data_IF_985067630066
#
_entry.id   IF_985067630066
#
_cell.length_a   1.000
_cell.length_b   1.000
_cell.length_c   1.000
_cell.angle_alpha   90.00
_cell.angle_beta   90.00
_cell.angle_gamma   90.00
#
_symmetry.space_group_name_H-M   'P 1'
#
loop_
_entity.id
_entity.type
_entity.pdbx_description
1 polymer ?
#
# COMPACT_ATOMS: atom_id res chain seq x y z
N UNK A 1 -0.87 32.36 44.30
CA UNK A 1 0.39 31.49 44.42
C UNK A 1 0.84 31.09 42.89
N UNK A 2 1.95 31.66 42.19
CA UNK A 2 2.79 31.85 41.00
C UNK A 2 2.79 30.52 40.76
N UNK A 3 2.38 29.96 39.86
CA UNK A 3 2.98 28.36 39.38
C UNK A 3 4.02 28.75 38.38
N UNK A 4 4.89 28.35 38.08
CA UNK A 4 6.72 28.54 37.59
C UNK A 4 5.81 27.56 35.97
N UNK A 5 6.25 28.30 34.89
CA UNK A 5 6.47 27.80 33.27
C UNK A 5 7.44 26.23 33.13
N UNK A 6 6.48 25.29 33.16
CA UNK A 6 7.56 23.78 32.63
C UNK A 6 8.31 24.51 31.34
N UNK A 7 9.63 23.93 31.75
CA UNK A 7 10.92 24.35 30.80
C UNK A 7 11.51 23.83 29.36
N UNK A 8 11.56 24.49 28.32
CA UNK A 8 10.96 24.02 26.56
C UNK A 8 12.44 23.45 26.75
N UNK A 9 13.78 23.41 27.24
CA UNK A 9 14.66 23.30 27.30
C UNK A 9 14.81 21.48 26.54
N UNK A 10 14.42 21.09 26.98
CA UNK A 10 14.48 18.94 26.83
C UNK A 10 13.90 19.44 25.04
N UNK A 11 13.18 20.05 24.28
CA UNK A 11 12.72 19.98 23.13
C UNK A 11 13.66 20.46 22.00
N UNK A 12 14.10 21.36 22.74
CA UNK A 12 15.02 22.38 21.79
C UNK A 12 16.27 21.76 21.81
N UNK A 13 16.69 20.69 22.32
CA UNK A 13 18.14 19.49 22.66
C UNK A 13 18.28 18.75 21.48
N UNK A 14 16.87 18.55 21.32
CA UNK A 14 16.80 17.49 19.91
C UNK A 14 16.68 17.72 18.59
N UNK A 15 16.35 18.94 18.47
CA UNK A 15 16.36 19.78 17.54
C UNK A 15 17.75 20.50 17.03
N UNK A 16 18.56 20.46 18.30
CA UNK A 16 20.02 20.80 17.67
C UNK A 16 21.18 20.08 17.07
N UNK A 17 20.72 18.57 17.71
CA UNK A 17 21.85 17.66 17.14
C UNK A 17 21.62 17.33 15.79
N UNK A 18 20.80 17.26 15.06
CA UNK A 18 20.40 17.12 13.97
C UNK A 18 20.56 17.96 12.78
N UNK A 19 21.31 19.28 13.11
CA UNK A 19 21.47 20.44 12.11
C UNK A 19 23.20 20.65 12.18
N UNK A 20 23.68 20.01 12.15
CA UNK A 20 25.16 19.24 11.77
C UNK A 20 25.06 19.50 10.42
N UNK A 21 25.77 20.65 9.10
CA UNK A 21 25.79 19.89 7.85
C UNK A 21 26.63 18.91 7.68
N UNK A 22 26.79 17.89 7.03
CA UNK A 22 27.59 17.00 6.50
C UNK A 22 28.47 17.80 6.05
N UNK A 23 29.35 18.14 6.36
CA UNK A 23 30.53 18.30 5.43
C UNK A 23 31.15 17.93 4.59
N UNK A 24 30.27 17.80 3.12
CA UNK A 24 30.44 17.48 2.13
C UNK A 24 31.35 17.54 1.18
N UNK A 25 32.96 16.96 1.40
CA UNK A 25 33.68 16.44 0.61
C UNK A 25 33.20 16.47 -0.73
N UNK A 26 33.63 16.95 -1.84
CA UNK A 26 33.47 16.72 -2.87
C UNK A 26 34.14 15.50 -4.15
N UNK A 27 34.28 14.81 -3.47
CA UNK A 27 34.88 13.33 -3.70
C UNK A 27 33.97 12.34 -3.40
N UNK A 28 32.87 12.04 -2.82
CA UNK A 28 31.96 10.81 -2.13
C UNK A 28 31.40 10.18 -3.71
N UNK A 29 31.66 8.87 -4.07
CA UNK A 29 30.90 8.17 -4.57
C UNK A 29 29.33 7.83 -4.23
N UNK A 30 28.08 7.57 -5.49
CA UNK A 30 27.18 7.06 -4.44
C UNK A 30 26.74 6.06 -3.67
N UNK A 31 27.99 5.06 -3.70
CA UNK A 31 27.91 4.00 -2.81
C UNK A 31 28.02 4.35 -1.11
N UNK A 32 29.81 5.17 -1.03
CA UNK A 32 30.06 5.68 0.15
C UNK A 32 28.93 6.80 0.65
N UNK A 33 27.94 6.92 -0.05
CA UNK A 33 26.81 8.28 0.70
C UNK A 33 25.86 7.10 1.14
N UNK A 34 25.56 5.84 0.77
CA UNK A 34 25.12 4.42 1.18
C UNK A 34 25.34 4.00 2.55
N UNK A 35 26.81 3.80 2.31
CA UNK A 35 27.16 3.06 3.57
C UNK A 35 27.43 4.12 4.57
N UNK A 36 27.37 5.45 4.61
CA UNK A 36 27.44 6.47 5.95
C UNK A 36 25.67 6.32 6.14
N UNK A 37 25.05 6.17 5.17
CA UNK A 37 23.56 6.54 5.39
C UNK A 37 23.47 5.19 6.55
N UNK A 38 23.86 4.18 6.31
CA UNK A 38 23.56 2.68 6.82
C UNK A 38 24.49 2.44 8.38
N UNK A 39 25.13 3.29 8.65
CA UNK A 39 26.02 3.64 9.71
C UNK A 39 25.56 4.46 10.39
N UNK A 40 24.77 5.46 10.39
CA UNK A 40 24.20 6.51 10.65
C UNK A 40 22.62 5.79 11.32
N UNK A 41 21.72 4.86 10.78
CA UNK A 41 21.36 4.32 10.80
C UNK A 41 21.02 3.27 12.41
N UNK A 42 22.45 2.94 11.93
CA UNK A 42 22.56 1.65 13.03
C UNK A 42 22.80 2.15 14.16
N UNK A 43 23.79 3.75 13.98
CA UNK A 43 24.02 4.07 15.33
C UNK A 43 22.48 4.89 15.66
N UNK A 44 21.98 4.91 14.97
CA UNK A 44 20.44 5.68 15.62
C UNK A 44 19.72 3.95 16.54
N UNK A 45 19.93 2.92 15.92
CA UNK A 45 19.28 2.35 16.69
C UNK A 45 19.42 1.39 17.63
N UNK A 46 21.21 1.79 18.00
CA UNK A 46 21.69 1.31 19.10
C UNK A 46 21.16 2.44 20.13
N UNK A 47 21.36 3.98 20.09
CA UNK A 47 21.71 5.18 20.92
C UNK A 47 19.62 4.91 21.46
N UNK A 48 19.16 4.26 20.12
CA UNK A 48 17.60 4.37 20.73
C UNK A 48 17.25 3.47 21.40
N UNK A 49 18.09 2.19 21.57
CA UNK A 49 17.55 1.33 22.79
C UNK A 49 18.22 1.34 24.20
N UNK A 50 18.87 2.17 23.89
CA UNK A 50 19.83 2.77 25.36
C UNK A 50 19.41 3.80 25.73
N UNK A 51 18.59 4.27 24.98
CA UNK A 51 17.48 5.49 25.98
C UNK A 51 16.12 5.23 26.67
N UNK A 52 15.39 3.80 26.03
CA UNK A 52 14.46 3.90 26.45
C UNK A 52 14.04 2.49 27.37
N UNK A 53 15.44 2.10 27.95
CA UNK A 53 15.14 1.35 29.40
C UNK A 53 14.35 0.45 29.50
N UNK A 54 13.89 -0.73 28.54
CA UNK A 54 13.36 -1.68 28.86
C UNK A 54 13.99 -3.07 29.69
N UNK A 55 13.88 -2.92 31.26
CA UNK A 55 14.18 -4.07 31.61
C UNK A 55 13.25 -5.38 31.83
N UNK A 56 13.87 -6.25 31.40
CA UNK A 56 13.15 -7.61 31.64
C UNK A 56 12.75 -7.97 32.92
N UNK A 57 11.52 -7.68 33.07
CA UNK A 57 10.67 -8.70 34.54
C UNK A 57 9.26 -8.85 34.58
N UNK A 58 8.78 -10.42 34.46
CA UNK A 58 7.43 -10.28 35.14
C UNK A 58 6.39 -9.49 34.44
N UNK A 59 5.45 -10.37 32.91
CA UNK A 59 4.38 -11.49 33.88
C UNK A 59 4.73 -13.03 32.49
N UNK A 60 4.77 -13.97 33.22
CA UNK A 60 4.92 -15.07 32.57
C UNK A 60 3.74 -15.88 32.72
N UNK A 61 2.50 -15.99 32.81
CA UNK A 61 1.78 -16.58 32.97
C UNK A 61 -0.17 -16.21 31.92
N UNK A 62 -0.09 -14.58 31.23
CA UNK A 62 -1.34 -14.42 30.57
C UNK A 62 -1.38 -14.60 29.00
N UNK A 63 -0.26 -14.64 28.64
CA UNK A 63 0.83 -14.74 26.87
C UNK A 63 0.31 -16.56 26.40
N UNK A 64 -0.39 -17.31 27.18
CA UNK A 64 -0.20 -19.05 27.01
C UNK A 64 -1.43 -18.96 26.01
N UNK A 65 -2.50 -18.55 26.24
CA UNK A 65 -3.42 -18.55 25.78
C UNK A 65 -4.33 -17.80 24.48
N UNK A 66 -3.48 -17.26 23.61
CA UNK A 66 -4.14 -16.21 22.61
C UNK A 66 -3.06 -16.68 21.66
N UNK A 67 -1.63 -17.59 21.65
CA UNK A 67 -0.44 -17.18 20.67
C UNK A 67 -0.60 -18.87 20.01
N UNK A 68 -1.73 -19.60 19.39
CA UNK A 68 -1.68 -20.61 18.58
C UNK A 68 -1.54 -19.88 17.30
N UNK A 69 -0.93 -19.37 17.01
CA UNK A 69 -0.90 -18.72 15.57
C UNK A 69 1.01 -19.48 15.13
N UNK A 70 1.05 -20.11 13.94
CA UNK A 70 1.98 -20.92 13.80
C UNK A 70 3.68 -20.15 13.49
N UNK A 71 4.31 -20.64 15.02
CA UNK A 71 5.58 -19.83 14.61
C UNK A 71 6.63 -20.27 13.37
N UNK A 72 7.59 -19.08 13.29
CA UNK A 72 8.74 -19.16 12.42
C UNK A 72 8.76 -20.13 10.87
N UNK A 73 8.01 -19.49 10.57
CA UNK A 73 8.66 -20.18 8.76
C UNK A 73 9.39 -18.77 8.37
N UNK A 74 10.85 -19.19 9.26
CA UNK A 74 11.99 -18.46 8.79
C UNK A 74 12.28 -18.72 7.10
N UNK A 75 12.63 -17.27 6.35
CA UNK A 75 12.82 -17.21 5.04
C UNK A 75 13.59 -18.22 4.57
N UNK A 76 12.90 -19.28 3.85
CA UNK A 76 14.36 -20.22 3.19
C UNK A 76 14.64 -19.29 2.49
N UNK A 77 16.41 -19.29 2.10
CA UNK A 77 17.04 -18.43 1.04
C UNK A 77 16.41 -18.86 -0.07
N UNK A 78 16.17 -18.07 -1.14
CA UNK A 78 15.98 -17.99 -2.53
C UNK A 78 16.72 -19.03 -3.15
N UNK A 79 15.91 -20.30 -3.29
CA UNK A 79 16.44 -21.08 -4.14
C UNK A 79 17.00 -21.02 -5.17
N UNK A 80 18.46 -21.36 -5.20
CA UNK A 80 19.56 -21.51 -6.32
C UNK A 80 18.80 -22.12 -7.45
N UNK A 81 17.95 -21.80 -8.20
CA UNK A 81 18.01 -22.00 -9.43
C UNK A 81 19.12 -21.46 -10.86
N UNK A 82 19.85 -22.06 -10.83
CA UNK A 82 21.13 -21.57 -11.67
C UNK A 82 20.07 -20.90 -12.66
N UNK A 83 20.26 -19.12 -13.26
CA UNK A 83 19.70 -18.70 -14.45
C UNK A 83 20.20 -19.54 -15.59
N UNK A 84 18.95 -19.67 -16.13
CA UNK A 84 19.26 -19.83 -17.77
C UNK A 84 20.05 -19.15 -18.04
N UNK A 85 20.98 -19.29 -19.26
CA UNK A 85 22.05 -18.43 -19.31
C UNK A 85 21.46 -17.84 -21.01
N UNK A 86 20.51 -18.25 -21.25
CA UNK A 86 19.71 -17.70 -22.54
C UNK A 86 19.05 -16.36 -21.93
N UNK A 87 18.77 -16.35 -20.62
CA UNK A 87 18.38 -15.38 -20.21
C UNK A 87 18.84 -13.94 -19.69
N UNK A 88 19.74 -13.29 -21.20
CA UNK A 88 19.89 -12.44 -20.73
C UNK A 88 19.14 -10.78 -20.76
N UNK A 89 19.48 -10.23 -20.01
CA UNK A 89 19.00 -8.46 -20.20
C UNK A 89 20.24 -7.84 -21.64
N UNK A 90 18.95 -7.71 -22.92
CA UNK A 90 19.76 -7.39 -23.73
C UNK A 90 18.94 -5.70 -23.63
N UNK A 91 19.26 -4.75 -24.50
CA UNK A 91 18.57 -3.49 -24.61
C UNK A 91 17.98 -3.53 -25.58
N UNK A 92 16.63 -2.82 -25.13
CA UNK A 92 15.29 -2.82 -25.57
C UNK A 92 14.45 -4.17 -25.25
N UNK A 93 14.97 -5.47 -24.34
CA UNK A 93 14.33 -6.70 -23.77
C UNK A 93 13.40 -5.96 -23.33
N UNK A 94 12.30 -6.65 -23.26
CA UNK A 94 11.31 -7.34 -22.11
C UNK A 94 11.87 -7.31 -20.49
N UNK A 95 12.66 -8.01 -20.11
CA UNK A 95 14.24 -8.01 -19.62
C UNK A 95 14.44 -6.36 -18.86
N UNK A 96 14.96 -5.41 -19.87
CA UNK A 96 14.97 -4.35 -19.24
C UNK A 96 14.42 -3.30 -18.73
N UNK A 97 13.32 -2.87 -19.69
CA UNK A 97 12.11 -2.77 -18.92
C UNK A 97 10.98 -2.54 -17.63
N UNK A 98 11.59 -3.91 -17.62
CA UNK A 98 10.58 -4.66 -16.16
C UNK A 98 11.52 -4.13 -15.24
N UNK A 99 12.95 -4.39 -15.14
CA UNK A 99 13.90 -4.69 -14.23
C UNK A 99 13.88 -2.91 -13.76
N UNK A 100 14.33 -2.17 -14.86
CA UNK A 100 14.14 -0.01 -14.46
C UNK A 100 13.22 0.17 -14.09
N UNK A 101 11.95 -0.46 -14.27
CA UNK A 101 10.78 -0.27 -13.18
C UNK A 101 10.91 -0.90 -11.77
N UNK A 102 11.17 -2.11 -11.71
CA UNK A 102 11.30 -2.54 -10.47
C UNK A 102 12.65 -1.94 -9.64
N UNK A 103 13.84 -1.79 -9.97
CA UNK A 103 14.96 -0.89 -9.35
C UNK A 103 14.14 0.36 -8.88
N UNK A 104 13.60 1.12 -9.72
CA UNK A 104 13.25 2.38 -9.45
C UNK A 104 12.06 2.44 -8.07
N UNK A 105 11.42 1.32 -8.36
CA UNK A 105 10.25 0.70 -7.17
C UNK A 105 11.30 0.57 -6.10
N UNK A 106 12.09 -0.32 -5.96
CA UNK A 106 12.76 -0.72 -4.69
C UNK A 106 14.28 0.68 -4.30
N UNK A 107 14.77 1.01 -4.96
CA UNK A 107 14.92 2.57 -4.21
C UNK A 107 13.50 3.42 -3.87
N UNK A 108 12.86 3.93 -4.20
CA UNK A 108 12.11 4.49 -3.95
C UNK A 108 11.16 3.60 -2.37
N UNK A 109 11.09 2.44 -2.64
CA UNK A 109 11.08 1.72 -0.97
C UNK A 109 11.47 2.31 -0.05
N UNK A 110 12.94 2.33 -0.22
CA UNK A 110 14.02 2.18 0.88
C UNK A 110 14.25 4.03 1.00
N UNK A 111 13.91 4.62 -0.21
CA UNK A 111 14.05 6.28 -0.03
C UNK A 111 12.55 6.83 0.86
N UNK A 112 11.66 6.15 1.14
CA UNK A 112 10.78 6.64 1.83
C UNK A 112 10.75 5.79 2.97
N UNK A 113 11.59 5.18 3.69
CA UNK A 113 11.84 4.43 4.80
C UNK A 113 11.64 5.31 5.92
N UNK A 114 12.99 6.31 5.72
CA UNK A 114 12.91 7.47 6.43
C UNK A 114 11.96 8.35 6.86
N UNK A 115 11.16 8.84 6.08
CA UNK A 115 10.35 10.16 5.85
C UNK A 115 8.78 9.22 6.70
N UNK A 116 8.84 7.81 6.74
CA UNK A 116 7.85 6.78 7.34
C UNK A 116 7.96 7.36 8.60
N UNK A 117 9.20 7.11 9.06
CA UNK A 117 9.87 6.90 10.32
C UNK A 117 9.62 8.24 10.79
N UNK A 118 9.96 9.60 10.39
CA UNK A 118 9.71 10.54 10.72
C UNK A 118 8.29 11.57 11.12
N UNK A 119 7.41 10.38 10.38
CA UNK A 119 5.58 10.86 10.02
C UNK A 119 5.78 12.01 9.16
N UNK A 120 6.23 11.80 8.18
CA UNK A 120 6.16 12.98 6.98
C UNK A 120 5.03 12.50 6.32
N UNK A 121 4.45 13.89 6.45
CA UNK A 121 3.11 13.83 5.41
C UNK A 121 3.10 13.07 4.15
N UNK A 122 2.30 12.13 3.54
CA UNK A 122 2.08 11.21 2.61
C UNK A 122 3.10 10.20 2.62
N UNK A 123 4.20 10.05 3.26
CA UNK A 123 4.99 9.00 3.27
C UNK A 123 4.44 7.69 3.70
N UNK A 124 3.81 7.86 4.50
CA UNK A 124 3.02 6.40 4.68
C UNK A 124 2.36 5.74 3.13
N UNK A 125 1.16 6.71 2.50
CA UNK A 125 1.08 6.25 1.45
C UNK A 125 1.89 6.29 0.11
N UNK A 126 2.57 7.34 0.16
CA UNK A 126 3.64 6.75 -1.00
C UNK A 126 3.84 5.08 -1.00
N UNK A 127 4.88 4.72 0.41
CA UNK A 127 5.63 3.71 0.63
C UNK A 127 4.56 2.15 0.73
N UNK A 128 3.56 2.13 0.99
CA UNK A 128 2.36 1.50 0.53
C UNK A 128 1.84 1.51 -0.82
N UNK A 129 1.81 2.49 -1.62
CA UNK A 129 1.25 2.44 -3.32
C UNK A 129 2.69 2.36 -3.89
N UNK A 130 4.24 1.98 -3.79
CA UNK A 130 5.33 1.70 -4.13
C UNK A 130 5.12 0.04 -3.66
N UNK A 131 5.50 -0.34 -2.30
CA UNK A 131 5.40 -1.83 -2.22
C UNK A 131 4.00 -2.64 -3.15
N UNK A 132 2.94 -2.10 -3.06
CA UNK A 132 1.90 -2.05 -3.98
C UNK A 132 2.18 -2.82 -5.47
N UNK A 133 2.74 -1.44 -6.04
CA UNK A 133 3.48 -1.38 -7.56
C UNK A 133 4.36 -2.37 -7.56
N UNK A 134 5.20 -2.76 -6.77
CA UNK A 134 6.03 -3.53 -6.85
C UNK A 134 5.32 -5.31 -7.06
N UNK A 135 4.75 -5.55 -5.80
CA UNK A 135 4.10 -6.72 -6.16
C UNK A 135 3.15 -6.78 -7.10
N UNK A 136 2.58 -6.19 -7.52
CA UNK A 136 1.94 -5.62 -9.06
C UNK A 136 2.69 -6.49 -10.04
N UNK A 137 4.20 -5.48 -10.29
CA UNK A 137 5.24 -5.78 -11.59
C UNK A 137 5.83 -7.15 -11.32
N UNK A 138 5.98 -7.83 -10.05
CA UNK A 138 6.43 -9.24 -10.11
C UNK A 138 5.81 -10.59 -10.73
N UNK A 139 4.20 -9.85 -9.94
CA UNK A 139 3.24 -10.95 -10.47
C UNK A 139 2.64 -10.96 -11.72
N UNK A 140 2.94 -9.98 -12.63
CA UNK A 140 2.26 -9.58 -13.67
C UNK A 140 3.17 -9.88 -15.18
N UNK A 141 4.71 -9.82 -14.69
CA UNK A 141 6.22 -10.18 -15.51
C UNK A 141 6.75 -11.75 -15.03
N UNK A 142 5.66 -12.52 -14.60
CA UNK A 142 6.57 -13.70 -14.17
C UNK A 142 6.67 -14.37 -15.16
N UNK A 143 6.65 -14.05 -16.44
CA UNK A 143 7.34 -14.36 -18.09
C UNK A 143 8.99 -14.32 -18.11
N UNK A 144 9.07 -12.69 -16.98
CA UNK A 144 10.34 -12.25 -17.60
C UNK A 144 11.25 -12.14 -16.15
N UNK A 145 10.50 -12.87 -14.49
CA UNK A 145 11.25 -13.02 -13.81
C UNK A 145 10.80 -14.35 -13.54
N UNK A 146 11.76 -15.12 -12.76
CA UNK A 146 10.95 -16.45 -11.83
C UNK A 146 10.30 -16.31 -10.91
N UNK A 147 8.59 -16.63 -10.48
CA UNK A 147 7.80 -16.56 -9.71
C UNK A 147 8.22 -17.48 -8.46
N UNK A 148 9.22 -18.47 -8.91
CA UNK A 148 9.43 -19.02 -7.58
C UNK A 148 9.98 -18.35 -6.61
N UNK A 149 11.29 -17.67 -7.03
CA UNK A 149 11.73 -17.03 -6.53
C UNK A 149 11.27 -15.35 -6.42
N UNK A 150 10.22 -14.81 -6.76
CA UNK A 150 9.70 -13.57 -6.22
C UNK A 150 8.92 -13.71 -5.59
N UNK A 151 8.12 -15.19 -5.41
CA UNK A 151 6.66 -15.16 -4.60
C UNK A 151 6.95 -14.85 -3.00
N UNK A 152 8.10 -15.25 -2.53
CA UNK A 152 8.14 -14.76 -1.19
C UNK A 152 8.59 -13.60 -0.97
N UNK A 153 9.05 -12.71 -1.67
CA UNK A 153 9.70 -11.03 -1.64
C UNK A 153 7.63 -9.99 -2.46
N UNK A 154 6.52 -11.42 -2.90
CA UNK A 154 5.28 -10.70 -2.75
C UNK A 154 5.10 -10.71 -1.76
N UNK A 155 4.67 -12.00 -1.30
CA UNK A 155 4.16 -11.92 -0.20
C UNK A 155 4.46 -11.22 1.12
N UNK A 156 5.92 -10.59 1.27
CA UNK A 156 6.10 -9.98 2.19
C UNK A 156 5.88 -8.27 2.05
N UNK A 157 6.15 -7.79 0.32
CA UNK A 157 5.82 -6.81 0.16
C UNK A 157 3.71 -6.51 0.22
N UNK A 158 3.30 -8.05 0.14
CA UNK A 158 1.45 -7.98 1.04
C UNK A 158 1.52 -7.27 2.00
N UNK A 159 2.40 -8.28 2.76
CA UNK A 159 2.61 -8.35 4.63
C UNK A 159 2.84 -6.32 4.89
N UNK A 160 3.82 -5.97 4.32
CA UNK A 160 3.92 -4.65 4.23
C UNK A 160 3.06 -3.57 4.16
N UNK A 161 2.78 -3.97 2.46
CA UNK A 161 1.53 -3.01 2.35
C UNK A 161 0.13 -3.46 2.99
N UNK A 162 -0.19 -4.00 4.14
CA UNK A 162 -1.11 -4.63 5.32
C UNK A 162 -1.04 -3.70 6.10
N UNK A 163 0.44 -3.87 7.07
CA UNK A 163 0.61 -2.69 8.09
C UNK A 163 0.72 -1.23 7.70
N UNK A 164 1.43 -0.82 7.03
CA UNK A 164 1.27 0.59 6.25
C UNK A 164 -0.75 0.86 5.79
N UNK A 165 -1.08 -0.09 5.95
CA UNK A 165 -2.02 0.01 5.42
C UNK A 165 -3.46 0.59 6.30
N UNK A 166 -3.56 0.15 7.68
CA UNK A 166 -4.39 0.25 8.53
C UNK A 166 -4.36 1.71 8.81
N UNK A 167 -3.35 2.75 9.09
CA UNK A 167 -3.24 3.87 9.17
C UNK A 167 -4.10 5.11 8.35
N UNK A 168 -3.54 4.26 6.82
CA UNK A 168 -4.22 5.03 6.02
C UNK A 168 -5.70 4.91 5.68
N UNK A 169 -5.62 3.60 5.69
CA UNK A 169 -7.37 3.11 5.21
C UNK A 169 -8.42 3.88 6.37
N UNK A 170 -7.77 4.09 7.65
CA UNK A 170 -8.30 4.95 8.52
C UNK A 170 -8.31 6.30 8.35
N UNK A 171 -7.21 6.86 7.78
CA UNK A 171 -7.23 8.18 7.69
C UNK A 171 -7.83 9.12 6.77
N UNK A 172 -8.63 7.72 5.79
CA UNK A 172 -9.50 8.13 4.67
C UNK A 172 -11.10 8.04 4.73
N UNK A 173 -10.85 7.20 5.96
CA UNK A 173 -12.64 6.91 6.45
C UNK A 173 -12.78 7.86 7.09
N UNK A 174 -11.70 8.29 8.35
CA UNK A 174 -12.10 9.55 9.36
C UNK A 174 -12.37 11.02 8.55
N UNK A 175 -11.61 10.91 7.47
CA UNK A 175 -11.98 12.22 6.47
C UNK A 175 -13.54 12.14 5.61
N UNK A 176 -13.77 10.96 5.48
CA UNK A 176 -15.09 10.84 4.58
C UNK A 176 -15.95 11.12 5.75
N UNK A 177 -16.09 11.13 7.19
CA UNK A 177 -17.08 11.12 8.15
C UNK A 177 -17.03 11.94 8.47
N UNK A 178 -15.74 12.69 8.91
CA UNK A 178 -15.40 13.82 9.47
C UNK A 178 -16.22 15.11 7.91
N UNK A 179 -15.75 14.52 6.95
CA UNK A 179 -16.77 15.76 5.87
C UNK A 179 -18.04 14.99 6.19
N UNK A 180 -18.41 13.81 6.08
CA UNK A 180 -20.30 14.06 6.00
C UNK A 180 -20.81 14.59 7.20
N UNK A 181 -20.26 14.49 8.61
CA UNK A 181 -20.95 15.15 9.24
C UNK A 181 -20.57 16.75 9.01
N UNK A 182 -20.22 17.62 8.74
CA UNK A 182 -19.64 18.83 8.65
C UNK A 182 -20.92 19.53 7.05
N UNK A 183 -20.82 18.65 5.86
CA UNK A 183 -22.21 18.76 5.15
C UNK A 183 -23.09 18.52 5.65
N UNK A 184 -23.64 18.07 7.11
CA UNK A 184 -24.82 18.04 7.27
C UNK A 184 -24.73 19.31 7.84
N UNK A 185 -26.80 19.55 7.19
CA UNK A 185 -27.38 20.46 8.42
C UNK A 185 -27.66 20.23 9.70
N UNK A 186 -27.15 21.56 10.47
CA UNK A 186 -26.91 21.08 11.75
C UNK A 186 -28.15 20.82 12.43
N UNK A 187 -29.13 21.18 12.67
CA UNK A 187 -30.65 20.36 13.05
C UNK A 187 -30.73 19.22 12.78
N UNK A 188 -29.81 18.35 11.84
CA UNK A 188 -29.68 16.90 12.12
C UNK A 188 -28.37 16.27 12.45
N UNK A 189 -27.76 17.25 13.13
CA UNK A 189 -26.56 16.91 13.90
C UNK A 189 -26.73 17.07 15.37
N UNK A 190 -27.10 15.55 15.79
CA UNK A 190 -27.99 15.45 17.20
C UNK A 190 -26.87 14.80 18.27
N UNK A 191 -26.57 14.99 19.22
CA UNK A 191 -25.42 14.73 19.98
C UNK A 191 -24.08 14.87 19.94
N UNK A 192 -23.33 14.21 20.93
CA UNK A 192 -21.69 14.87 21.00
C UNK A 192 -21.15 14.16 19.81
N UNK A 193 -21.58 14.13 18.54
CA UNK A 193 -21.16 13.65 17.17
C UNK A 193 -19.40 13.72 16.81
N UNK A 194 -18.91 14.90 16.96
CA UNK A 194 -18.07 15.73 17.00
C UNK A 194 -16.73 15.08 17.88
N UNK A 195 -16.94 14.98 19.34
CA UNK A 195 -16.32 14.28 20.40
C UNK A 195 -16.30 13.03 19.94
N UNK A 196 -17.73 11.97 19.78
CA UNK A 196 -17.15 10.90 19.07
C UNK A 196 -16.55 10.29 18.16
N UNK A 197 -16.15 11.34 17.19
CA UNK A 197 -15.87 11.01 16.09
C UNK A 197 -13.71 11.46 16.73
N UNK A 198 -13.60 12.23 17.31
CA UNK A 198 -12.43 12.66 18.09
C UNK A 198 -11.69 11.30 18.63
N UNK A 199 -12.48 10.92 19.63
CA UNK A 199 -11.94 9.98 20.79
C UNK A 199 -12.16 8.43 20.02
N UNK A 200 -13.00 8.15 18.54
CA UNK A 200 -12.74 7.22 17.52
C UNK A 200 -11.47 7.08 17.00
N UNK A 201 -10.78 8.38 16.42
CA UNK A 201 -10.00 8.72 15.83
C UNK A 201 -8.66 8.83 16.50
N UNK A 202 -8.46 9.33 17.44
CA UNK A 202 -7.33 9.40 18.02
C UNK A 202 -6.65 7.75 18.42
N UNK A 203 -7.67 7.15 18.93
CA UNK A 203 -7.63 5.01 19.23
C UNK A 203 -6.62 4.72 18.01
N UNK A 204 -7.47 5.00 16.99
CA UNK A 204 -7.22 3.98 16.06
C UNK A 204 -5.67 4.73 15.00
N UNK A 205 -5.51 5.92 15.19
CA UNK A 205 -4.73 6.87 14.89
C UNK A 205 -2.80 6.23 15.94
N UNK A 206 -2.78 6.25 17.30
CA UNK A 206 -2.02 5.86 17.67
C UNK A 206 -1.47 3.94 17.27
N UNK A 207 -2.68 3.14 17.18
CA UNK A 207 -2.73 1.83 16.99
C UNK A 207 -1.96 1.91 15.38
N UNK A 208 -2.53 3.03 14.29
CA UNK A 208 -1.80 2.79 13.24
C UNK A 208 -0.28 3.17 12.90
N UNK A 209 0.01 3.73 13.82
CA UNK A 209 1.49 4.32 13.84
C UNK A 209 1.66 3.46 14.63
N UNK A 210 1.73 2.65 15.69
CA UNK A 210 2.39 1.64 16.42
C UNK A 210 2.32 0.80 14.94
N UNK A 211 2.00 -0.13 14.58
CA UNK A 211 1.92 -0.88 13.78
C UNK A 211 2.64 -0.97 12.87
N UNK A 212 2.82 0.49 12.18
CA UNK A 212 3.96 1.18 10.71
C UNK A 212 5.17 0.63 11.59
N UNK A 213 5.06 1.27 12.33
CA UNK A 213 6.90 1.47 13.57
C UNK A 213 7.05 0.40 13.97
N UNK A 214 6.69 -0.98 14.24
CA UNK A 214 6.71 -1.95 14.51
C UNK A 214 7.33 -3.09 13.43
N UNK A 215 6.41 -2.85 12.00
CA UNK A 215 6.70 -3.46 10.95
C UNK A 215 7.96 -3.21 10.51
N UNK A 216 8.31 -1.77 10.79
CA UNK A 216 9.52 -1.54 9.92
C UNK A 216 11.07 -1.66 10.73
N UNK A 217 10.64 -1.75 12.19
CA UNK A 217 11.73 -2.39 12.98
C UNK A 217 11.72 -3.95 13.27
N UNK A 218 11.06 -4.16 12.28
CA UNK A 218 10.73 -6.25 12.55
C UNK A 218 12.22 -7.20 11.63
N UNK A 219 12.65 -7.78 12.19
CA UNK A 219 13.52 -8.50 11.49
C UNK A 219 12.56 -8.88 9.82
N UNK A 220 11.80 -9.37 10.06
CA UNK A 220 10.92 -9.30 8.32
C UNK A 220 10.86 -8.47 7.76
N UNK A 221 11.07 -7.10 7.77
CA UNK A 221 11.30 -5.99 7.08
C UNK A 221 12.93 -5.95 6.39
N UNK A 222 13.72 -6.15 7.26
CA UNK A 222 14.44 -6.07 6.94
C UNK A 222 14.99 -7.24 5.79
N UNK A 223 14.93 -8.34 6.35
CA UNK A 223 15.02 -9.52 5.04
C UNK A 223 14.28 -9.20 4.14
N UNK A 224 12.93 -8.43 4.17
CA UNK A 224 12.67 -7.79 2.90
C UNK A 224 13.44 -7.02 1.57
N UNK A 225 14.12 -6.23 2.54
CA UNK A 225 14.99 -5.33 1.79
C UNK A 225 16.25 -5.84 1.29
N UNK A 226 16.80 -6.77 2.03
CA UNK A 226 18.00 -8.05 1.35
C UNK A 226 17.30 -8.59 0.27
N UNK A 227 16.30 -9.07 0.62
CA UNK A 227 15.61 -10.26 -0.48
C UNK A 227 15.43 -9.00 -2.31
N UNK A 228 14.75 -7.59 -1.46
CA UNK A 228 14.89 -6.71 -2.93
C UNK A 228 15.95 -6.41 -3.35
N UNK A 229 16.93 -6.55 -2.51
CA UNK A 229 18.15 -5.59 -3.01
C UNK A 229 19.11 -6.98 -3.90
N UNK A 230 19.17 -8.40 -3.41
CA UNK A 230 19.52 -9.23 -4.30
C UNK A 230 18.57 -9.86 -5.92
N UNK A 231 17.58 -8.98 -5.13
CA UNK A 231 16.80 -9.22 -6.74
C UNK A 231 16.79 -8.19 -8.05
N UNK A 232 17.78 -6.98 -7.25
CA UNK A 232 17.91 -6.31 -8.26
C UNK A 232 19.72 -6.73 -8.68
N UNK A 233 20.48 -7.09 -7.55
CA UNK A 233 21.66 -7.15 -7.79
C UNK A 233 21.90 -8.55 -9.44
N UNK A 234 21.04 -10.26 -8.83
CA UNK A 234 21.13 -11.05 -9.40
C UNK A 234 19.36 -11.84 -10.13
N UNK A 235 19.08 -10.76 -10.51
CA UNK A 235 17.40 -10.55 -10.81
C UNK A 235 17.48 -12.78 -11.78
N UNK A 236 16.46 -12.93 -11.29
CA UNK A 236 15.97 -14.44 -11.51
C UNK A 236 15.42 -14.46 -12.75
N UNK A 237 16.21 -14.60 -13.69
CA UNK A 237 15.72 -13.92 -15.20
C UNK A 237 14.94 -15.26 -16.00
N UNK A 238 14.08 -14.89 -16.33
CA UNK A 238 13.55 -16.63 -17.68
C UNK A 238 13.81 -15.83 -18.86
N UNK A 239 13.04 -16.77 -19.82
CA UNK A 239 14.19 -16.96 -21.23
C UNK A 239 12.96 -15.72 -22.32
N UNK A 240 11.99 -15.09 -21.69
CA UNK A 240 11.63 -14.41 -22.18
C UNK A 240 11.80 -12.87 -22.01
N UNK A 241 12.67 -12.74 -20.43
CA UNK A 241 13.69 -11.55 -20.27
C UNK A 241 14.25 -10.52 -21.74
N UNK A 242 15.07 -11.50 -22.53
CA UNK A 242 15.48 -11.77 -23.92
C UNK A 242 14.76 -11.04 -24.85
N UNK A 243 13.19 -11.30 -24.89
CA UNK A 243 12.06 -11.21 -25.66
C UNK A 243 11.83 -9.32 -26.34
N UNK A 244 11.46 -9.52 -27.47
CA UNK A 244 10.49 -8.41 -27.74
C UNK A 244 9.86 -7.64 -26.89
N UNK A 245 10.23 -6.62 -26.09
CA UNK A 245 9.34 -5.60 -25.01
C UNK A 245 7.84 -5.42 -25.70
N UNK A 246 7.25 -4.99 -26.83
CA UNK A 246 6.34 -4.60 -27.27
C UNK A 246 5.64 -6.78 -27.07
N UNK A 247 5.82 -6.91 -27.70
CA UNK A 247 5.21 -8.60 -27.85
C UNK A 247 5.02 -9.34 -26.32
N UNK A 248 6.34 -8.94 -25.42
CA UNK A 248 5.66 -9.80 -24.02
C UNK A 248 5.38 -8.83 -23.06
N UNK A 249 5.31 -7.86 -23.32
CA UNK A 249 4.93 -6.90 -22.36
C UNK A 249 3.33 -6.72 -22.69
N UNK A 250 2.76 -6.85 -24.25
CA UNK A 250 1.38 -6.37 -24.27
C UNK A 250 0.75 -7.75 -24.14
N UNK A 251 1.40 -9.12 -24.22
CA UNK A 251 0.64 -10.61 -23.61
C UNK A 251 0.39 -10.67 -22.01
N UNK A 252 1.44 -9.45 -21.71
CA UNK A 252 1.11 -9.30 -19.77
C UNK A 252 -0.29 -8.78 -19.40
N UNK A 253 -0.32 -7.81 -20.38
CA UNK A 253 -1.08 -6.72 -19.98
C UNK A 253 -2.78 -7.60 -20.44
N UNK A 254 -2.87 -8.20 -21.79
CA UNK A 254 -3.83 -8.62 -21.78
C UNK A 254 -4.11 -10.06 -21.15
N UNK A 255 -3.21 -10.61 -20.24
CA UNK A 255 -3.53 -11.74 -19.62
C UNK A 255 -4.07 -10.75 -18.20
N UNK A 256 -3.70 -10.17 -17.54
CA UNK A 256 -4.54 -9.35 -16.46
C UNK A 256 -5.77 -8.28 -17.03
N UNK A 257 -5.60 -8.23 -18.34
CA UNK A 257 -6.86 -7.72 -18.75
C UNK A 257 -8.18 -8.90 -18.83
N UNK A 258 -7.83 -9.78 -19.48
CA UNK A 258 -9.12 -11.34 -19.60
C UNK A 258 -9.36 -11.57 -17.95
N UNK A 259 -8.30 -11.63 -17.16
CA UNK A 259 -8.26 -12.03 -15.39
C UNK A 259 -9.50 -10.58 -14.72
N UNK A 260 -9.44 -9.45 -15.36
CA UNK A 260 -10.28 -8.78 -15.08
C UNK A 260 -11.83 -8.51 -15.79
N UNK A 261 -11.87 -9.04 -16.82
CA UNK A 261 -12.86 -9.23 -17.21
C UNK A 261 -13.54 -10.38 -16.21
N UNK A 262 -13.58 -11.59 -16.42
CA UNK A 262 -13.96 -12.38 -15.50
C UNK A 262 -14.21 -11.72 -14.51
N UNK A 263 -13.65 -10.94 -13.81
CA UNK A 263 -14.30 -10.75 -12.29
C UNK A 263 -15.16 -9.68 -12.45
N UNK A 264 -15.20 -8.81 -13.73
CA UNK A 264 -16.04 -7.20 -13.78
C UNK A 264 -17.42 -8.22 -14.29
N UNK A 265 -17.48 -9.17 -14.99
CA UNK A 265 -18.70 -9.60 -15.42
C UNK A 265 -19.04 -10.94 -14.17
N UNK A 266 -18.32 -10.78 -13.69
CA UNK A 266 -19.02 -11.73 -12.18
C UNK A 266 -19.54 -10.78 -11.40
N UNK A 267 -19.14 -9.60 -10.77
CA UNK A 267 -19.52 -8.69 -10.43
C UNK A 267 -20.79 -8.23 -11.26
N UNK A 268 -20.92 -8.03 -12.26
CA UNK A 268 -22.33 -7.38 -12.75
C UNK A 268 -23.42 -7.98 -13.42
N UNK A 269 -23.07 -9.68 -12.94
CA UNK A 269 -24.06 -10.32 -12.78
C UNK A 269 -24.50 -11.09 -11.39
N UNK A 270 -24.02 -10.55 -10.69
CA UNK A 270 -24.18 -11.26 -9.07
C UNK A 270 -25.46 -9.52 -8.40
N UNK A 271 -26.64 -10.12 -8.60
CA UNK A 271 -27.61 -9.23 -7.54
C UNK A 271 -27.07 -7.95 -6.83
N UNK A 272 -27.54 -7.00 -6.23
CA UNK A 272 -27.23 -6.28 -5.40
C UNK A 272 -26.84 -6.88 -3.81
N UNK A 273 -26.12 -6.24 -3.33
CA UNK A 273 -26.04 -6.81 -1.75
C UNK A 273 -24.68 -7.09 -1.74
N UNK A 274 -24.17 -7.75 -0.46
CA UNK A 274 -23.20 -7.78 -0.02
C UNK A 274 -22.06 -8.88 -0.74
N UNK A 275 -22.64 -9.72 -1.62
CA UNK A 275 -21.80 -10.34 -2.51
C UNK A 275 -21.50 -9.87 -3.91
N UNK A 276 -22.61 -8.84 -4.17
CA UNK A 276 -21.59 -7.92 -5.21
C UNK A 276 -20.31 -7.09 -4.75
N UNK A 277 -21.06 -6.63 -3.55
CA UNK A 277 -19.68 -5.48 -2.84
C UNK A 277 -18.25 -5.96 -2.81
N UNK A 278 -18.55 -7.65 -2.49
CA UNK A 278 -17.43 -8.29 -2.56
C UNK A 278 -16.60 -8.64 -3.97
N UNK A 279 -17.60 -8.75 -4.86
CA UNK A 279 -17.28 -9.24 -6.25
C UNK A 279 -16.44 -7.70 -6.46
N UNK A 280 -17.33 -6.99 -6.81
CA UNK A 280 -16.65 -5.47 -7.13
C UNK A 280 -15.36 -4.97 -6.23
N UNK A 281 -15.12 -5.58 -5.39
CA UNK A 281 -13.90 -5.59 -4.80
C UNK A 281 -12.74 -6.46 -5.27
N UNK A 282 -12.78 -7.36 -5.47
CA UNK A 282 -12.34 -8.35 -6.22
C UNK A 282 -11.82 -8.08 -7.84
N UNK A 283 -13.06 -7.73 -8.22
CA UNK A 283 -12.66 -6.87 -9.68
C UNK A 283 -11.25 -5.30 -9.34
N UNK A 284 -11.95 -4.52 -8.22
CA UNK A 284 -10.99 -3.88 -8.31
C UNK A 284 -9.53 -4.11 -7.88
N UNK A 285 -9.22 -5.03 -7.35
CA UNK A 285 -8.18 -5.89 -7.14
C UNK A 285 -7.51 -5.74 -8.42
N UNK A 286 -7.97 -6.73 -9.35
CA UNK A 286 -8.24 -6.89 -10.91
C UNK A 286 -7.67 -5.20 -11.59
N UNK A 287 -8.55 -4.19 -11.75
CA UNK A 287 -8.18 -2.97 -12.08
C UNK A 287 -6.96 -2.47 -11.77
N UNK A 288 -6.23 -2.54 -10.44
CA UNK A 288 -5.27 -1.69 -9.66
C UNK A 288 -4.13 -3.04 -10.57
N UNK A 289 -4.11 -4.24 -10.68
CA UNK A 289 -2.97 -4.68 -11.25
C UNK A 289 -2.44 -4.91 -12.86
N UNK A 290 -3.77 -4.46 -13.26
CA UNK A 290 -3.76 -4.25 -14.60
C UNK A 290 -3.12 -2.65 -15.34
N UNK A 291 -3.99 -1.94 -14.01
CA UNK A 291 -3.18 -0.40 -14.09
C UNK A 291 -1.83 -0.14 -13.65
N UNK A 292 -1.20 -0.80 -13.07
CA UNK A 292 0.63 -1.25 -12.63
C UNK A 292 1.15 -1.77 -13.34
N UNK A 293 0.65 -2.96 -14.19
CA UNK A 293 0.97 -3.65 -15.17
C UNK A 293 1.36 -2.49 -16.74
N UNK A 294 0.39 -1.57 -16.56
CA UNK A 294 0.09 -1.03 -18.04
C UNK A 294 1.74 0.39 -17.42
N UNK A 295 1.34 0.55 -15.98
CA UNK A 295 2.41 1.80 -15.77
C UNK A 295 3.85 1.32 -16.29
N UNK A 296 3.68 -0.07 -16.17
CA UNK A 296 5.54 -0.74 -16.22
C UNK A 296 5.70 -0.90 -17.30
N UNK A 297 4.91 -1.61 -18.29
CA UNK A 297 4.69 -1.65 -20.12
C UNK A 297 4.71 -0.05 -20.80
N UNK A 298 4.74 1.13 -20.20
CA UNK A 298 4.48 2.78 -20.78
C UNK A 298 5.61 2.78 -21.89
N UNK A 299 6.96 2.77 -21.08
CA UNK A 299 8.11 2.74 -22.19
C UNK A 299 7.97 1.87 -23.39
N UNK A 300 7.84 1.10 -23.45
CA UNK A 300 7.97 0.19 -24.20
C UNK A 300 6.52 0.33 -25.53
N UNK A 301 5.22 0.67 -25.15
CA UNK A 301 4.43 0.61 -25.89
C UNK A 301 3.48 1.49 -25.87
N UNK A 302 4.30 2.59 -25.16
CA UNK A 302 4.03 4.61 -25.29
C UNK A 302 2.47 4.37 -25.26
N UNK A 303 1.93 5.17 -25.95
CA UNK A 303 -0.02 5.78 -26.15
C UNK A 303 -1.20 4.60 -25.78
N UNK A 304 -0.64 3.49 -26.57
CA UNK A 304 -1.65 2.50 -26.25
C UNK A 304 -2.13 2.08 -24.48
N UNK A 305 -0.77 1.82 -24.10
CA UNK A 305 -0.40 1.68 -22.52
C UNK A 305 -0.67 2.52 -21.61
N UNK A 306 -0.64 3.62 -22.02
CA UNK A 306 -1.47 4.82 -21.66
C UNK A 306 -2.81 5.19 -20.89
N UNK A 307 -3.03 4.82 -22.45
CA UNK A 307 -4.76 4.97 -22.62
C UNK A 307 -5.54 3.87 -21.80
N UNK A 308 -5.25 2.59 -21.58
CA UNK A 308 -5.38 1.14 -20.96
C UNK A 308 -5.25 1.40 -19.64
N UNK A 309 -4.11 2.15 -19.34
CA UNK A 309 -4.18 2.79 -17.70
C UNK A 309 -4.88 4.04 -17.52
N UNK A 310 -5.40 4.76 -18.14
CA UNK A 310 -6.18 6.02 -17.81
C UNK A 310 -8.07 5.13 -17.83
N UNK A 311 -8.11 4.30 -18.46
CA UNK A 311 -9.63 3.92 -18.94
C UNK A 311 -9.82 2.70 -17.87
N UNK A 312 -8.63 2.16 -17.13
CA UNK A 312 -8.66 1.36 -15.71
C UNK A 312 -8.49 2.09 -14.53
N UNK A 313 -8.51 3.10 -14.41
CA UNK A 313 -8.00 4.49 -13.69
C UNK A 313 -9.42 4.75 -13.38
N UNK A 314 -10.58 4.75 -14.39
CA UNK A 314 -12.10 5.45 -14.40
C UNK A 314 -12.53 4.05 -13.58
N UNK A 315 -12.72 2.53 -13.79
CA UNK A 315 -12.78 1.60 -13.12
C UNK A 315 -12.32 2.04 -11.88
N UNK A 316 -11.62 1.56 -11.62
CA UNK A 316 -10.44 1.81 -10.13
C UNK A 316 -11.48 2.75 -9.77
N UNK A 317 -11.47 4.00 -9.98
CA UNK A 317 -12.00 5.26 -8.97
C UNK A 317 -13.60 4.74 -8.87
N UNK A 318 -14.36 4.34 -9.37
CA UNK A 318 -15.89 4.17 -9.25
C UNK A 318 -15.99 2.91 -8.16
N UNK A 319 -15.27 1.83 -8.44
CA UNK A 319 -15.43 0.84 -7.75
C UNK A 319 -14.83 0.82 -6.33
N UNK A 320 -13.68 2.50 -6.63
CA UNK A 320 -12.96 2.76 -5.04
C UNK A 320 -14.13 3.18 -4.13
N UNK A 321 -14.62 4.22 -4.33
CA UNK A 321 -15.69 5.24 -4.10
C UNK A 321 -16.78 4.47 -3.31
N UNK A 322 -17.61 3.58 -4.10
CA UNK A 322 -18.09 2.45 -3.95
C UNK A 322 -17.83 1.66 -2.75
N UNK A 323 -16.52 1.04 -2.78
CA UNK A 323 -15.95 0.22 -1.81
C UNK A 323 -15.55 1.10 -0.62
N UNK A 324 -15.22 2.46 -0.55
CA UNK A 324 -15.25 3.51 0.35
C UNK A 324 -16.36 3.64 1.07
N UNK A 325 -17.51 3.69 0.24
CA UNK A 325 -18.57 3.73 1.11
C UNK A 325 -19.40 2.18 1.67
N UNK A 326 -19.27 1.47 1.41
CA UNK A 326 -19.85 0.09 2.12
C UNK A 326 -18.55 -0.08 3.35
N UNK A 327 -17.88 0.29 3.35
CA UNK A 327 -16.21 0.58 4.16
C UNK A 327 -17.29 1.32 5.36
N UNK A 328 -17.18 2.70 5.11
CA UNK A 328 -17.76 4.07 5.84
C UNK A 328 -19.02 3.09 6.73
N UNK A 329 -20.48 2.54 5.68
CA UNK A 329 -21.45 2.35 6.21
C UNK A 329 -21.31 1.31 7.68
N UNK A 330 -20.09 0.47 7.50
CA UNK A 330 -19.94 -0.71 8.52
C UNK A 330 -19.17 0.27 9.74
N UNK A 331 -18.30 1.62 9.38
CA UNK A 331 -17.56 1.99 10.57
C UNK A 331 -19.18 3.07 11.21
N UNK A 332 -20.07 3.72 10.60
CA UNK A 332 -21.12 4.11 10.92
C UNK A 332 -22.17 3.68 11.81
N UNK A 333 -22.46 2.25 11.23
CA UNK A 333 -22.92 1.20 12.45
C UNK A 333 -22.41 0.92 13.72
N UNK A 334 -21.05 1.23 13.50
CA UNK A 334 -20.53 1.00 14.87
C UNK A 334 -20.39 1.72 15.66
N UNK A 335 -20.65 3.21 15.06
CA UNK A 335 -20.59 4.74 16.57
C UNK A 335 -22.09 4.42 16.58
N UNK A 336 -23.22 4.37 16.18
CA UNK A 336 -24.74 4.58 15.89
C UNK A 336 -24.83 3.26 17.28
N UNK A 337 -24.18 2.11 17.79
CA UNK A 337 -24.30 1.39 18.65
C UNK A 337 -23.56 1.39 19.73
N UNK A 338 -22.29 2.25 19.54
CA UNK A 338 -21.63 3.04 20.51
C UNK A 338 -21.78 4.01 20.95
N UNK A 339 -23.17 4.52 20.44
CA UNK A 339 -23.59 6.37 20.89
C UNK A 339 -24.88 5.31 21.47
N UNK A 340 -25.71 4.86 21.04
CA UNK A 340 -27.01 3.84 22.18
C UNK A 340 -26.51 3.51 22.91
N UNK A 341 -25.11 2.73 23.43
CA UNK A 341 -24.96 2.45 24.47
C UNK A 341 -24.20 2.95 25.63
N UNK A 342 -24.17 4.59 25.20
CA UNK A 342 -23.52 5.49 26.24
C UNK A 342 -24.60 6.71 26.33
N UNK A 343 -26.06 6.28 25.90
CA UNK A 343 -27.11 7.09 25.95
C UNK A 343 -27.38 7.99 24.65
N UNK A 344 -26.72 8.08 24.31
CA UNK A 344 -26.70 9.43 22.67
C UNK A 344 -27.60 8.83 21.72
N UNK A 345 -27.87 10.00 21.01
CA UNK A 345 -28.94 10.04 19.96
C UNK A 345 -28.26 9.34 18.41
N UNK A 346 -28.74 7.93 17.99
CA UNK A 346 -28.23 7.43 16.87
C UNK A 346 -28.80 8.00 15.54
N UNK A 347 -29.51 9.24 15.42
CA UNK A 347 -29.89 9.63 14.26
C UNK A 347 -29.09 10.02 13.60
N UNK A 348 -28.05 10.49 13.75
CA UNK A 348 -26.54 11.17 12.60
C UNK A 348 -26.32 10.01 11.77
N UNK A 349 -25.37 9.01 12.76
CA UNK A 349 -24.91 8.14 12.29
C UNK A 349 -26.00 7.18 11.48
N UNK A 350 -27.08 7.07 11.72
CA UNK A 350 -28.19 6.58 10.78
C UNK A 350 -28.30 7.28 9.32
N UNK A 351 -28.52 8.64 9.62
CA UNK A 351 -28.72 9.25 7.94
C UNK A 351 -27.28 9.08 7.50
N UNK A 352 -26.27 9.55 8.03
CA UNK A 352 -24.88 9.28 7.16
C UNK A 352 -24.70 7.98 6.57
N UNK A 353 -25.24 6.72 7.35
CA UNK A 353 -24.99 5.29 6.78
C UNK A 353 -25.57 4.97 5.65
N UNK A 354 -27.55 5.98 5.45
CA UNK A 354 -28.00 5.97 4.73
C UNK A 354 -27.42 6.11 3.09
N UNK A 355 -26.93 7.77 3.45
CA UNK A 355 -26.24 8.47 2.69
C UNK A 355 -25.19 8.11 1.46
N UNK A 356 -24.43 6.96 2.30
CA UNK A 356 -23.55 6.38 1.84
C UNK A 356 -23.54 5.16 0.59
N UNK A 357 -24.69 4.49 1.42
CA UNK A 357 -25.70 3.95 0.48
C UNK A 357 -26.33 3.84 -0.29
N UNK A 358 -26.42 5.04 -0.58
CA UNK A 358 -27.28 5.66 -1.75
C UNK A 358 -25.69 6.29 -2.46
N UNK A 359 -24.93 6.59 -2.60
CA UNK A 359 -23.89 7.45 -2.87
C UNK A 359 -23.29 6.19 -3.28
N UNK A 360 -23.03 4.87 -3.01
CA UNK A 360 -22.34 3.43 -3.32
C UNK A 360 -23.40 2.63 -4.19
N UNK A 361 -24.16 2.84 -4.26
CA UNK A 361 -25.19 2.53 -5.24
C UNK A 361 -24.90 3.01 -6.76
N UNK A 362 -25.49 4.26 -6.54
CA UNK A 362 -24.79 5.49 -7.61
C UNK A 362 -23.58 5.20 -8.33
N UNK A 363 -22.90 4.70 -7.57
CA UNK A 363 -21.50 4.15 -8.24
C UNK A 363 -21.10 2.72 -8.83
N UNK A 364 -22.51 1.97 -8.26
CA UNK A 364 -22.46 0.57 -9.16
C UNK A 364 -23.16 0.59 -10.46
N UNK A 365 -24.36 1.35 -10.71
CA UNK A 365 -24.87 2.06 -11.75
C UNK A 365 -24.23 2.71 -13.06
N UNK A 366 -23.00 3.71 -11.82
CA UNK A 366 -21.62 4.33 -13.22
C UNK A 366 -21.07 3.29 -13.86
N UNK A 367 -20.67 2.24 -12.75
CA UNK A 367 -19.60 1.09 -13.65
C UNK A 367 -19.95 0.52 -14.52
N UNK A 368 -20.95 -0.52 -15.37
CA UNK A 368 -20.91 -0.37 -16.68
C UNK A 368 -20.24 -0.24 -17.46
N UNK A 369 -21.01 1.70 -17.64
CA UNK A 369 -20.35 2.01 -18.69
C UNK A 369 -19.07 2.81 -18.95
N UNK A 370 -18.08 2.54 -17.77
CA UNK A 370 -16.79 2.93 -17.48
C UNK A 370 -16.12 1.78 -17.50
N UNK A 371 -16.70 0.51 -17.42
CA UNK A 371 -15.85 -1.23 -17.64
C UNK A 371 -16.39 -0.98 -19.23
N UNK A 372 -16.97 -1.07 -19.66
CA UNK A 372 -17.56 -0.78 -21.33
C UNK A 372 -16.05 -0.25 -22.00
N UNK A 373 -15.98 1.14 -21.84
CA UNK A 373 -14.94 1.53 -22.02
C UNK A 373 -13.65 1.38 -21.72
N UNK A 374 -13.05 0.68 -20.89
CA UNK A 374 -12.06 0.31 -20.36
C UNK A 374 -11.80 -1.59 -20.57
N UNK A 375 -13.03 -2.28 -21.40
CA UNK A 375 -12.32 -3.20 -21.85
C UNK A 375 -12.32 -2.93 -23.51
N UNK A 376 -12.80 -1.85 -24.25
CA UNK A 376 -12.50 -1.69 -25.58
C UNK A 376 -11.15 -1.24 -26.06
N UNK A 377 -10.72 -0.77 -25.14
CA UNK A 377 -9.04 -0.17 -24.90
C UNK A 377 -8.30 -1.43 -24.44
N UNK A 378 -8.58 -2.78 -24.50
CA UNK A 378 -7.25 -3.90 -24.36
C UNK A 378 -7.92 -4.50 -25.37
N UNK A 379 -7.51 -3.73 -26.62
CA UNK A 379 -7.17 -4.98 -28.02
C UNK A 379 -5.87 -4.96 -28.31
N UNK A 380 -5.54 -6.24 -28.61
CA UNK A 380 -4.07 -6.59 -28.75
C UNK A 380 -4.00 -5.59 -30.04
N UNK A 381 -4.41 -5.98 -31.27
CA UNK A 381 -4.27 -4.94 -32.21
C UNK A 381 -3.42 -3.39 -31.92
N UNK A 382 -4.45 -2.69 -30.88
CA UNK A 382 -4.21 -1.48 -30.21
C UNK A 382 -2.94 -1.31 -29.56
N UNK A 383 -2.47 -2.51 -28.62
CA UNK A 383 -1.21 -2.72 -27.89
C UNK A 383 0.33 -2.86 -28.98
N UNK A 384 -0.04 -3.73 -29.93
CA UNK A 384 1.49 -3.67 -30.77
C UNK A 384 1.12 -3.06 -31.89
N UNK A 385 0.81 -1.52 -31.53
CA UNK A 385 0.36 -0.34 -33.29
C UNK A 385 1.12 0.22 -32.10
#
# INVERSE_FOLDING_TARGET
>A
MRGTPLDDSAARAVVRVCERPALTSPEMTPADRNEEAQKQCTYGFERWNRVNGHGMTQTKRETERTCAAPAAAGTTPLPKRTPDARAAVVPGSAGEHVLTYVDRLVGALTDLDPAVRRGAPDAVHKMRTTARRLRGCLRSYRSVLDRDATDPLRRDLRWLAGELGAERDHEVLRERLTSGVRDLPGELVLGPVGARLQVWDAAQRAEGRRRTLEALASPRYLSLLEGLRALADAPPLRPKAAGRSEKVLAKALLKEHDRLVRRMDRALQTPPGPERDAAIHHARKGAKRLRYAAEAARPALGKPARRLAKRVKAVQRLSGAQHDGVVARDALRRMAVSAHAAGEPGFTWGLLHGQEGAAAGARERQLPEAWARARAAARRKALCR
#
